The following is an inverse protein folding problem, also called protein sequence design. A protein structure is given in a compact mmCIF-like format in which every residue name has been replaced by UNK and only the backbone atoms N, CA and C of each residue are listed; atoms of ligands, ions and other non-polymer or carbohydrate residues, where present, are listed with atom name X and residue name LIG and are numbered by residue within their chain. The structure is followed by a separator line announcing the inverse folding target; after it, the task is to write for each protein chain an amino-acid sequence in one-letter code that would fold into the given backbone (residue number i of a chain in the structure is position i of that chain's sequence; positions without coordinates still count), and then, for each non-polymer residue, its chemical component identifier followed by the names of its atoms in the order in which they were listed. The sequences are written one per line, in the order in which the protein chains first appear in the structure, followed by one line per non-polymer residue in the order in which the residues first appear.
data_IF_902757499157
#
_entry.id   IF_902757499157
#
_cell.length_a   1.000
_cell.length_b   1.000
_cell.length_c   1.000
_cell.angle_alpha   90.00
_cell.angle_beta   90.00
_cell.angle_gamma   90.00
#
_symmetry.space_group_name_H-M   'P 1'
#
loop_
_entity.id
_entity.type
_entity.pdbx_description
1 polymer ?
#
# COMPACT_ATOMS: atom_id res chain seq x y z
N UNK A 1 -17.75 -4.07 -2.90
CA UNK A 1 -18.76 -3.32 -2.24
C UNK A 1 -20.27 -4.41 -2.23
N UNK A 2 -21.19 -3.98 -3.20
CA UNK A 2 -22.48 -4.26 -3.68
C UNK A 2 -22.34 -6.12 -3.71
N UNK A 3 -21.72 -7.01 -4.24
CA UNK A 3 -21.25 -8.24 -3.97
C UNK A 3 -21.50 -9.22 -2.76
N UNK A 4 -20.48 -8.08 -1.90
CA UNK A 4 -20.14 -8.93 -0.48
C UNK A 4 -21.31 -8.31 0.28
N UNK A 5 -21.65 -7.40 0.18
CA UNK A 5 -23.40 -7.01 0.75
C UNK A 5 -24.20 -7.98 0.49
N UNK A 6 -24.28 -8.03 -0.59
CA UNK A 6 -25.74 -9.38 -0.95
C UNK A 6 -25.38 -10.40 -0.88
N UNK A 7 -23.90 -10.79 -0.33
CA UNK A 7 -23.43 -12.18 0.11
C UNK A 7 -23.82 -12.37 1.78
N UNK A 8 -24.13 -11.00 2.62
CA UNK A 8 -24.72 -11.14 3.90
C UNK A 8 -23.13 -10.64 4.89
N UNK A 9 -21.74 -9.49 3.50
CA UNK A 9 -21.66 -8.86 4.80
C UNK A 9 -22.28 -7.56 5.10
N UNK A 10 -21.84 -6.94 6.24
CA UNK A 10 -22.53 -5.57 6.56
C UNK A 10 -21.23 -4.62 6.21
N UNK A 11 -21.46 -3.80 4.96
CA UNK A 11 -20.84 -2.95 4.20
C UNK A 11 -21.27 -1.70 5.07
N UNK A 12 -20.10 -0.33 5.40
CA UNK A 12 -19.83 0.47 5.36
C UNK A 12 -18.70 1.35 5.42
N UNK A 13 -19.31 2.62 5.27
CA UNK A 13 -17.73 3.39 4.51
C UNK A 13 -17.35 4.06 6.22
N UNK A 14 -16.65 4.23 5.61
CA UNK A 14 -15.39 4.58 7.39
C UNK A 14 -14.71 5.84 7.36
N UNK A 15 -14.69 6.61 7.99
CA UNK A 15 -13.53 8.03 7.78
C UNK A 15 -11.89 8.08 7.95
N UNK A 16 -11.37 8.03 6.85
CA UNK A 16 -9.92 8.17 7.66
C UNK A 16 -9.11 9.33 7.94
N UNK A 17 -8.50 8.98 9.26
CA UNK A 17 -7.76 10.33 9.81
C UNK A 17 -7.45 10.92 9.61
N UNK A 18 -6.96 12.36 10.00
CA UNK A 18 -6.84 13.76 9.27
C UNK A 18 -4.78 13.11 9.38
N UNK A 19 -4.44 12.45 9.77
CA UNK A 19 -2.79 11.98 9.47
C UNK A 19 -2.73 10.94 8.44
N UNK A 20 -3.96 10.44 7.72
CA UNK A 20 -3.81 9.99 6.23
C UNK A 20 -3.03 11.58 5.38
N UNK A 21 -3.85 12.32 5.27
CA UNK A 21 -2.92 13.41 4.35
C UNK A 21 -1.41 13.36 4.51
N UNK A 22 -1.04 12.63 5.35
CA UNK A 22 0.67 12.44 5.74
C UNK A 22 1.57 11.56 4.95
N UNK A 23 0.47 10.58 4.68
CA UNK A 23 1.07 9.24 4.78
C UNK A 23 2.45 9.07 3.41
N UNK A 24 1.68 9.20 2.12
CA UNK A 24 2.57 9.82 1.22
C UNK A 24 3.87 9.89 1.52
N UNK A 25 3.84 11.33 1.68
CA UNK A 25 4.98 12.24 2.01
C UNK A 25 6.01 11.91 3.50
N UNK A 26 5.23 11.42 4.38
CA UNK A 26 6.53 10.33 5.66
C UNK A 26 6.61 9.54 4.60
N UNK A 27 6.22 8.55 3.97
CA UNK A 27 7.32 7.23 3.43
C UNK A 27 7.70 7.52 2.59
N UNK A 28 7.80 8.75 1.76
CA UNK A 28 8.77 8.81 0.70
C UNK A 28 10.13 9.10 1.34
N UNK A 29 9.91 10.52 2.60
CA UNK A 29 10.84 10.57 3.07
C UNK A 29 11.79 9.55 3.93
N UNK A 30 11.15 8.83 4.12
CA UNK A 30 11.65 7.41 5.23
C UNK A 30 12.22 6.68 4.57
N UNK A 31 11.29 6.17 3.27
CA UNK A 31 11.90 4.86 2.28
C UNK A 31 13.05 5.63 1.77
N UNK A 32 13.51 7.22 1.03
CA UNK A 32 14.26 7.87 0.54
C UNK A 32 15.65 7.60 1.13
N UNK A 33 15.39 7.99 2.47
CA UNK A 33 16.66 7.99 3.70
C UNK A 33 17.29 6.63 4.03
N UNK A 34 16.50 5.87 4.38
CA UNK A 34 16.55 4.29 4.46
C UNK A 34 17.39 3.57 3.30
N UNK A 35 17.10 4.00 2.11
CA UNK A 35 17.17 3.45 0.91
C UNK A 35 18.69 3.84 0.75
N UNK A 36 19.25 4.89 0.93
CA UNK A 36 20.21 5.62 1.13
C UNK A 36 21.59 5.01 1.87
N UNK A 37 20.82 5.07 2.95
CA UNK A 37 21.51 4.67 4.50
C UNK A 37 21.76 2.64 3.70
N UNK A 38 21.14 2.16 3.62
CA UNK A 38 21.40 0.79 2.83
C UNK A 38 22.25 0.79 1.83
N UNK A 39 21.97 1.60 0.87
CA UNK A 39 22.98 1.27 -0.84
C UNK A 39 24.25 2.23 -0.79
N UNK A 40 24.33 2.91 0.70
CA UNK A 40 25.55 3.74 0.75
C UNK A 40 26.86 3.33 0.08
N UNK A 41 27.61 2.04 0.66
CA UNK A 41 28.77 1.48 0.68
C UNK A 41 28.81 1.41 -1.19
N UNK A 42 27.95 0.69 -1.85
CA UNK A 42 27.64 -0.09 -2.68
C UNK A 42 27.67 1.35 -3.83
N UNK A 43 27.08 2.45 -3.34
CA UNK A 43 26.54 3.52 -4.30
C UNK A 43 27.56 4.50 -4.29
N UNK A 44 28.31 4.35 -3.47
CA UNK A 44 30.17 5.12 -3.28
C UNK A 44 30.77 4.59 -4.54
N UNK A 45 30.83 3.69 -4.87
CA UNK A 45 31.56 3.14 -5.63
C UNK A 45 31.33 2.26 -7.50
N UNK A 46 29.54 2.12 -7.45
CA UNK A 46 29.33 1.62 -8.50
C UNK A 46 27.76 2.56 -8.54
N UNK A 47 27.85 3.57 -8.43
CA UNK A 47 26.51 4.49 -8.77
C UNK A 47 25.49 3.99 -9.96
N UNK A 48 26.97 4.18 -11.00
CA UNK A 48 25.90 4.17 -12.69
C UNK A 48 25.59 2.62 -12.68
N UNK A 49 25.73 1.97 -12.22
CA UNK A 49 24.88 0.71 -12.20
C UNK A 49 23.72 0.74 -11.60
N UNK A 50 23.04 1.98 -11.08
CA UNK A 50 21.61 2.17 -10.49
C UNK A 50 20.94 2.66 -12.05
N UNK A 51 19.61 1.80 -12.17
CA UNK A 51 18.91 2.52 -12.48
C UNK A 51 18.32 4.07 -12.32
N UNK A 52 18.07 4.68 -13.56
CA UNK A 52 18.04 6.53 -13.07
C UNK A 52 17.04 6.61 -12.26
N UNK A 53 15.67 6.00 -11.82
CA UNK A 53 14.81 6.24 -10.54
C UNK A 53 15.09 6.22 -9.56
N UNK A 54 15.90 4.41 -9.23
CA UNK A 54 16.58 4.32 -7.83
C UNK A 54 17.72 5.06 -7.39
N UNK A 55 18.79 5.14 -8.32
CA UNK A 55 19.96 6.20 -8.24
C UNK A 55 19.42 8.04 -7.62
N UNK A 56 18.40 7.99 -8.28
CA UNK A 56 17.64 9.55 -8.07
C UNK A 56 16.91 9.68 -6.60
N UNK A 57 16.22 8.28 -5.79
CA UNK A 57 15.32 8.50 -5.27
C UNK A 57 16.94 8.20 -3.52
N UNK A 58 18.12 7.52 -4.22
CA UNK A 58 19.29 7.05 -3.20
C UNK A 58 19.67 8.71 -2.76
N UNK A 59 20.14 9.67 -3.80
CA UNK A 59 20.70 10.96 -4.08
C UNK A 59 19.88 11.62 -2.99
N UNK A 60 18.79 11.74 -3.48
CA UNK A 60 17.34 12.75 -2.35
C UNK A 60 17.95 12.20 -1.11
N UNK A 61 17.71 10.82 -1.14
CA UNK A 61 17.31 10.37 0.64
C UNK A 61 19.42 10.54 1.09
N UNK A 62 20.26 11.04 0.70
CA UNK A 62 21.42 11.21 0.87
C UNK A 62 21.44 12.89 1.21
N UNK A 63 20.49 13.86 0.51
CA UNK A 63 20.54 15.38 1.28
C UNK A 63 19.50 15.55 1.91
N UNK A 64 18.72 14.63 2.57
CA UNK A 64 17.70 15.00 3.43
C UNK A 64 18.13 15.13 4.82
N UNK A 65 18.44 16.18 5.74
CA UNK A 65 18.61 16.76 6.85
C UNK A 65 17.65 15.38 7.73
N UNK A 66 18.77 14.56 8.91
CA UNK A 66 18.33 13.93 9.83
C UNK A 66 17.16 14.07 10.21
N UNK A 67 16.69 15.55 11.05
CA UNK A 67 15.95 16.33 11.42
C UNK A 67 14.65 16.32 10.71
N UNK A 68 14.35 15.52 9.68
CA UNK A 68 13.55 15.68 8.20
C UNK A 68 13.26 14.50 8.96
N UNK A 69 14.09 13.56 8.64
CA UNK A 69 13.82 11.93 9.17
C UNK A 69 13.19 11.62 10.35
N UNK A 70 13.66 12.00 11.48
CA UNK A 70 13.18 12.38 13.05
C UNK A 70 11.10 12.75 12.68
N UNK A 71 11.20 13.79 12.13
CA UNK A 71 10.10 14.38 11.69
C UNK A 71 9.11 13.35 11.30
N UNK A 72 9.56 12.91 10.09
CA UNK A 72 8.64 12.04 9.41
C UNK A 72 8.91 10.75 9.78
N UNK A 73 9.53 9.81 10.48
CA UNK A 73 9.12 8.75 11.46
C UNK A 73 7.71 9.14 12.88
N UNK A 74 7.97 10.62 13.13
CA UNK A 74 7.12 10.89 14.18
C UNK A 74 5.73 10.35 13.89
N UNK A 75 5.36 11.39 12.71
CA UNK A 75 4.24 11.19 11.98
C UNK A 75 3.60 9.65 11.73
N UNK A 76 4.54 9.47 10.75
CA UNK A 76 4.38 7.80 10.75
C UNK A 76 3.67 7.10 11.86
N UNK A 77 4.50 7.00 13.14
CA UNK A 77 4.18 6.34 14.73
C UNK A 77 2.58 7.08 14.38
N UNK A 78 2.51 8.10 14.37
CA UNK A 78 0.71 8.91 14.99
C UNK A 78 0.20 8.22 13.92
N UNK A 79 0.16 8.47 12.04
CA UNK A 79 -0.21 8.07 11.40
C UNK A 79 -0.60 6.20 11.51
N UNK A 80 -0.45 5.95 11.92
CA UNK A 80 -0.02 4.12 12.30
C UNK A 80 -1.02 3.92 13.74
N UNK A 81 -1.07 4.89 14.82
CA UNK A 81 -2.04 4.13 15.89
C UNK A 81 -3.52 5.49 15.41
N UNK A 82 -3.67 5.95 14.43
CA UNK A 82 -4.40 6.72 14.44
C UNK A 82 -5.64 5.56 12.82
N UNK A 83 -4.84 5.02 12.22
CA UNK A 83 -5.04 3.79 11.38
C UNK A 83 -5.45 2.13 12.37
N UNK A 84 -4.54 2.02 13.10
CA UNK A 84 -5.36 0.93 13.73
C UNK A 84 -6.54 1.38 14.44
N UNK A 85 -6.76 2.65 15.25
CA UNK A 85 -8.09 2.58 15.76
C UNK A 85 -9.33 2.69 14.65
N UNK A 86 -8.94 3.08 13.43
CA UNK A 86 -10.08 3.01 12.23
C UNK A 86 -10.15 1.55 11.87
N UNK A 87 -9.23 0.91 11.59
CA UNK A 87 -9.43 -0.74 11.42
C UNK A 87 -10.15 -1.22 12.80
N UNK A 88 -10.09 -1.17 13.65
CA UNK A 88 -10.26 -1.98 15.40
C UNK A 88 -12.20 -2.04 14.79
N UNK A 89 -12.67 -0.95 14.42
CA UNK A 89 -13.73 -0.60 14.02
C UNK A 89 -14.41 -1.79 13.42
N UNK A 90 -14.11 -2.37 12.05
CA UNK A 90 -14.44 -3.55 11.24
C UNK A 90 -13.39 -4.46 11.21
N UNK A 91 -14.09 -5.61 10.61
CA UNK A 91 -13.10 -7.26 10.42
C UNK A 91 -12.05 -6.93 9.62
N UNK A 92 -12.70 -5.92 8.92
CA UNK A 92 -11.07 -5.43 7.42
C UNK A 92 -11.72 -4.03 6.57
N UNK A 93 -10.71 -3.47 6.50
CA UNK A 93 -10.67 -2.51 5.80
C UNK A 93 -10.65 -2.59 4.03
N UNK A 94 -11.62 -2.45 3.05
CA UNK A 94 -11.59 -2.88 1.92
C UNK A 94 -11.37 -1.10 0.89
N UNK A 95 -10.10 -1.25 0.15
CA UNK A 95 -10.00 -0.33 -0.86
C UNK A 95 -9.88 -0.84 -2.41
N UNK A 96 -9.92 -0.18 -3.63
CA UNK A 96 -9.25 -0.43 -4.52
C UNK A 96 -8.00 -1.10 -4.77
N UNK A 97 -7.17 -1.99 -5.25
CA UNK A 97 -5.82 -2.31 -4.86
C UNK A 97 -4.73 -1.32 -5.77
N UNK A 98 -5.48 -0.69 -6.76
CA UNK A 98 -4.67 0.56 -7.71
C UNK A 98 -5.58 1.56 -8.49
N UNK A 99 -5.43 2.51 -8.34
CA UNK A 99 -6.10 3.48 -9.08
C UNK A 99 -6.63 3.33 -10.68
N UNK A 100 -5.58 2.40 -10.94
CA UNK A 100 -5.88 2.20 -12.55
C UNK A 100 -5.64 0.42 -12.83
N UNK A 101 -6.01 0.26 -13.64
CA UNK A 101 -5.24 -1.31 -14.48
C UNK A 101 -3.82 -1.20 -14.92
N UNK A 102 -2.98 -2.11 -15.18
CA UNK A 102 -1.49 -1.85 -15.00
C UNK A 102 -1.16 -1.29 -16.16
N UNK A 103 -0.18 0.05 -15.89
CA UNK A 103 0.05 0.82 -17.21
C UNK A 103 0.83 -0.20 -18.22
N UNK A 104 0.52 0.47 -19.73
CA UNK A 104 1.12 -0.21 -20.89
C UNK A 104 2.97 0.04 -20.83
N UNK A 105 3.59 1.26 -20.07
CA UNK A 105 4.49 1.70 -19.81
C UNK A 105 5.26 0.75 -19.07
N UNK A 106 6.20 -0.06 -19.74
CA UNK A 106 7.52 -0.84 -18.60
C UNK A 106 8.21 -0.17 -18.00
N UNK A 107 8.48 1.15 -17.94
CA UNK A 107 9.38 2.55 -17.41
C UNK A 107 8.42 2.45 -15.98
N UNK A 108 7.10 2.39 -15.63
CA UNK A 108 6.32 2.29 -14.54
C UNK A 108 5.68 1.19 -13.80
N UNK A 109 5.63 0.84 -12.75
CA UNK A 109 4.87 0.00 -12.31
C UNK A 109 3.38 0.31 -11.72
N UNK A 110 3.02 1.81 -12.20
CA UNK A 110 1.97 2.54 -12.23
C UNK A 110 2.30 3.14 -10.68
N UNK A 111 0.54 4.05 -10.17
CA UNK A 111 0.59 4.55 -9.11
C UNK A 111 0.26 3.73 -7.99
N UNK A 112 1.24 4.14 -6.72
CA UNK A 112 1.43 3.00 -5.57
C UNK A 112 0.12 3.75 -4.30
N UNK A 113 -0.91 4.78 -4.82
CA UNK A 113 -1.53 5.69 -3.93
C UNK A 113 -2.25 4.53 -2.94
N UNK A 114 -2.97 3.75 -3.06
CA UNK A 114 -3.81 2.54 -2.40
C UNK A 114 -2.91 1.98 -1.50
N UNK A 115 -1.72 1.52 -1.58
CA UNK A 115 -0.83 1.09 -1.02
C UNK A 115 -0.08 1.69 -0.26
N UNK A 116 0.58 2.55 -0.44
CA UNK A 116 1.52 3.25 0.07
C UNK A 116 1.05 3.57 1.75
N UNK A 117 -0.39 3.98 2.00
CA UNK A 117 -0.97 4.03 2.97
C UNK A 117 -0.26 2.85 4.19
N UNK A 118 -1.36 1.72 3.49
CA UNK A 118 -1.08 0.84 4.34
C UNK A 118 0.27 0.37 5.09
N UNK A 119 1.39 0.47 3.82
CA UNK A 119 2.87 0.25 4.26
C UNK A 119 3.61 1.30 5.02
N UNK A 120 3.09 2.56 5.30
CA UNK A 120 3.46 3.44 6.03
C UNK A 120 3.02 3.24 7.05
N UNK A 121 1.39 2.41 7.36
CA UNK A 121 1.08 2.15 8.54
C UNK A 121 2.03 0.88 9.61
N UNK A 122 2.63 0.21 8.47
CA UNK A 122 2.63 -0.93 8.91
C UNK A 122 1.98 -2.20 9.06
N UNK A 123 0.40 -1.92 8.52
CA UNK A 123 -0.83 -3.01 8.32
C UNK A 123 -0.69 -3.87 7.50
N UNK A 124 -0.94 -5.51 7.61
CA UNK A 124 -1.36 -6.66 6.70
C UNK A 124 -2.16 -6.13 6.05
N UNK A 125 -2.30 -6.29 4.46
CA UNK A 125 -2.89 -6.51 3.21
C UNK A 125 -3.47 -8.00 2.29
N UNK A 126 -4.23 -7.98 2.00
CA UNK A 126 -4.05 -9.01 0.90
C UNK A 126 -5.40 -8.29 -0.17
N UNK A 127 -4.78 -8.85 -1.11
CA UNK A 127 -5.22 -8.46 -2.60
C UNK A 127 -5.62 -9.46 -3.55
N UNK A 128 -7.34 -9.55 -3.62
CA UNK A 128 -7.93 -9.89 -4.55
C UNK A 128 -8.51 -9.95 -5.63
N UNK A 129 -8.80 -10.55 -6.68
CA UNK A 129 -9.31 -10.41 -8.03
C UNK A 129 -10.58 -9.80 -8.05
N UNK A 130 -11.17 -8.68 -8.59
CA UNK A 130 -12.55 -8.27 -8.28
C UNK A 130 -12.85 -8.23 -9.82
N UNK A 131 -12.81 -8.53 -10.74
CA UNK A 131 -13.22 -8.76 -12.11
C UNK A 131 -11.93 -7.97 -13.44
N UNK A 132 -12.46 -7.39 -14.49
CA UNK A 132 -11.87 -6.81 -15.37
C UNK A 132 -11.68 -5.55 -16.15
N UNK A 133 -11.45 -4.91 -15.96
CA UNK A 133 -11.52 -3.29 -16.75
C UNK A 133 -11.85 -3.45 -18.28
N UNK A 134 -12.55 -2.72 -18.83
CA UNK A 134 -13.13 -2.67 -20.23
C UNK A 134 -11.51 -2.69 -21.06
N UNK A 135 -10.73 -2.78 -20.70
CA UNK A 135 -9.19 -3.36 -21.35
C UNK A 135 -9.24 -4.82 -21.77
N UNK A 136 -9.61 -5.39 -21.02
CA UNK A 136 -10.00 -6.69 -20.16
C UNK A 136 -8.47 -7.08 -20.02
N UNK A 137 -7.74 -6.22 -19.00
CA UNK A 137 -6.60 -6.19 -17.86
C UNK A 137 -7.76 -6.26 -16.03
N UNK A 138 -6.79 -6.52 -15.38
CA UNK A 138 -7.46 -7.48 -14.48
C UNK A 138 -7.53 -6.06 -13.12
N UNK A 139 -8.79 -6.51 -12.79
CA UNK A 139 -9.22 -5.62 -11.19
C UNK A 139 -9.20 -6.27 -10.14
N UNK A 140 -8.39 -5.54 -9.40
CA UNK A 140 -8.29 -6.09 -7.83
C UNK A 140 -8.85 -4.91 -6.91
N UNK A 141 -9.81 -5.79 -5.32
CA UNK A 141 -9.57 -5.24 -4.37
C UNK A 141 -8.62 -5.38 -2.94
N UNK A 142 -8.26 -4.74 -2.47
CA UNK A 142 -7.64 -5.14 -1.27
C UNK A 142 -8.11 -5.03 0.29
N UNK A 143 -7.87 -6.05 0.99
CA UNK A 143 -8.34 -5.81 1.98
C UNK A 143 -7.47 -5.37 3.16
N UNK A 144 -6.97 -4.59 4.38
CA UNK A 144 -6.57 -4.24 5.35
C UNK A 144 -7.11 -5.08 6.75
N UNK A 145 -6.19 -5.36 7.63
CA UNK A 145 -6.75 -5.79 8.61
C UNK A 145 -5.39 -5.42 9.74
N UNK A 146 -5.63 -5.93 11.10
CA UNK A 146 -4.70 -5.40 12.38
C UNK A 146 -3.41 -6.42 12.00
N UNK A 147 -2.44 -5.39 12.88
CA UNK A 147 -1.40 -6.14 13.46
C UNK A 147 -1.42 -7.15 14.11
N UNK A 148 -0.53 -8.81 13.14
CA UNK A 148 0.03 -10.01 14.07
C UNK A 148 -2.12 -10.74 14.43
N UNK A 149 -2.68 -10.26 13.07
CA UNK A 149 -4.12 -10.76 13.03
C UNK A 149 -4.46 -11.32 11.46
N UNK A 150 -3.28 -11.72 11.20
CA UNK A 150 -3.08 -12.24 9.67
C UNK A 150 -3.88 -13.54 9.61
N UNK A 151 -4.33 -14.34 10.38
CA UNK A 151 -5.33 -14.83 10.17
C UNK A 151 -6.42 -15.01 10.37
N UNK A 152 -6.93 -13.80 11.11
CA UNK A 152 -8.07 -13.27 10.84
C UNK A 152 -8.35 -12.27 9.16
N UNK A 153 -7.51 -11.96 8.82
CA UNK A 153 -7.52 -11.05 7.15
C UNK A 153 -7.49 -11.96 6.27
N UNK A 154 -7.14 -13.18 6.49
CA UNK A 154 -6.68 -14.63 5.23
C UNK A 154 -8.55 -14.85 5.52
N UNK A 155 -9.23 -15.47 6.84
CA UNK A 155 -10.40 -15.81 6.82
C UNK A 155 -11.07 -14.85 5.90
N UNK A 156 -11.05 -13.86 6.11
CA UNK A 156 -11.95 -13.05 5.60
C UNK A 156 -11.88 -12.51 4.06
N UNK A 157 -10.51 -12.63 3.97
CA UNK A 157 -9.98 -12.67 2.14
C UNK A 157 -10.90 -14.18 2.00
N UNK A 158 -10.69 -15.13 1.97
CA UNK A 158 -10.96 -16.56 2.00
C UNK A 158 -12.33 -16.27 1.70
N UNK A 159 -13.31 -15.88 2.42
CA UNK A 159 -14.86 -15.55 2.47
C UNK A 159 -15.08 -14.53 1.35
N UNK A 160 -14.14 -13.30 0.97
CA UNK A 160 -14.73 -12.57 0.10
C UNK A 160 -14.38 -13.10 -1.48
N UNK A 161 -13.39 -13.86 -1.51
CA UNK A 161 -13.24 -14.34 -2.87
C UNK A 161 -14.12 -16.01 -3.01
N UNK A 162 -14.64 -16.52 -2.32
CA UNK A 162 -16.04 -17.34 -2.02
C UNK A 162 -16.85 -16.69 -3.35
N UNK A 163 -17.71 -15.33 -2.08
CA UNK A 163 -18.50 -14.29 -2.54
C UNK A 163 -18.43 -13.62 -3.42
N UNK A 164 -16.88 -13.47 -3.92
CA UNK A 164 -17.00 -12.80 -5.41
C UNK A 164 -16.84 -14.17 -6.59
N UNK A 165 -16.50 -14.82 -6.30
CA UNK A 165 -17.06 -16.19 -7.15
C UNK A 165 -15.84 -15.97 -8.66
N UNK A 166 -15.01 -15.36 -8.54
CA UNK A 166 -14.02 -14.53 -9.86
C UNK A 166 -13.13 -15.76 -9.70
N UNK A 167 -12.98 -16.39 -11.02
CA UNK A 167 -12.06 -16.85 -11.67
C UNK A 167 -11.35 -16.00 -13.10
N UNK A 168 -10.05 -15.85 -12.69
CA UNK A 168 -9.36 -15.10 -13.71
C UNK A 168 -8.26 -16.06 -14.25
N UNK A 169 -8.40 -16.64 -15.12
CA UNK A 169 -7.23 -17.44 -16.07
C UNK A 169 -6.62 -16.20 -16.85
N UNK A 170 -5.12 -16.39 -17.03
CA UNK A 170 -4.30 -15.87 -17.64
C UNK A 170 -4.43 -15.99 -18.97
N UNK A 171 -4.22 -14.98 -19.71
CA UNK A 171 -4.41 -15.16 -21.04
C UNK A 171 -3.48 -16.13 -21.92
#
# INVERSE_FOLDING_TARGET
ARRLAQAGAKVEEIGLPESFATAHSCQRVVSNVEAAAFHEEFFRHRADEYAPKIRASIEVGMLIPGVRYLQAQRLRRQFRQDMIEVVQQVDVVMTPATPAPAPRDRDTTGDPAFQVPWTSAGLPTIVLPSGLADSGLPLAIQLAGLPLEEGKLLAAARWCESALAISLSPP
#
